data_IF_931099171440
#
_entry.id   IF_931099171440
#
_cell.length_a   1.000
_cell.length_b   1.000
_cell.length_c   1.000
_cell.angle_alpha   90.00
_cell.angle_beta   90.00
_cell.angle_gamma   90.00
#
_symmetry.space_group_name_H-M   'P 1'
#
loop_
_entity.id
_entity.type
_entity.pdbx_description
1 polymer ?
#
# COMPACT_ATOMS: atom_id res chain seq x y z
N UNK A 1 -4.54 -28.80 0.72
CA UNK A 1 -3.54 -27.83 -0.22
C UNK A 1 -4.37 -26.84 -1.16
N UNK A 2 -5.44 -26.75 -1.55
CA UNK A 2 -5.80 -26.10 -2.53
C UNK A 2 -5.98 -24.38 -2.49
N UNK A 3 -6.47 -24.53 -1.06
CA UNK A 3 -6.67 -22.97 -0.34
C UNK A 3 -5.43 -22.05 -0.54
N UNK A 4 -4.28 -22.28 -0.10
CA UNK A 4 -2.67 -21.74 -0.25
C UNK A 4 -2.94 -21.06 -1.83
N UNK A 5 -2.80 -22.63 -2.91
CA UNK A 5 -2.48 -22.51 -4.34
C UNK A 5 -3.51 -20.95 -4.83
N UNK A 6 -4.57 -20.71 -4.56
CA UNK A 6 -5.56 -19.85 -4.92
C UNK A 6 -5.06 -18.11 -4.35
N UNK A 7 -4.81 -18.40 -3.26
CA UNK A 7 -4.43 -17.29 -2.47
C UNK A 7 -3.10 -16.48 -2.64
N UNK A 8 -2.40 -17.16 -2.87
CA UNK A 8 -0.88 -16.68 -3.13
C UNK A 8 -0.19 -17.14 -4.51
N UNK A 9 -0.96 -17.46 -5.52
CA UNK A 9 -0.80 -17.71 -6.53
C UNK A 9 -1.86 -16.99 -8.07
N UNK A 10 -2.94 -17.43 -7.78
CA UNK A 10 -4.07 -16.89 -8.68
C UNK A 10 -4.33 -15.07 -8.05
N UNK A 11 -4.24 -15.18 -6.86
CA UNK A 11 -4.46 -13.21 -6.59
C UNK A 11 -3.44 -12.71 -7.15
N UNK A 12 -2.10 -12.74 -7.00
CA UNK A 12 -0.83 -12.54 -7.94
C UNK A 12 -0.93 -12.12 -8.93
N UNK A 13 -0.99 -13.23 -9.97
CA UNK A 13 -1.33 -13.30 -11.47
C UNK A 13 -2.53 -12.51 -11.88
N UNK A 14 -3.67 -12.30 -10.87
CA UNK A 14 -5.07 -12.02 -11.63
C UNK A 14 -4.46 -9.98 -11.45
N UNK A 15 -3.72 -9.94 -11.19
CA UNK A 15 -3.26 -8.46 -11.27
C UNK A 15 -1.49 -8.46 -11.76
N UNK A 16 -1.46 -9.07 -12.46
CA UNK A 16 0.02 -9.00 -13.11
C UNK A 16 1.20 -9.18 -12.34
N UNK A 17 1.33 -9.64 -11.26
CA UNK A 17 2.33 -9.19 -10.08
C UNK A 17 2.67 -11.00 -9.94
N UNK A 18 4.57 -11.06 -9.54
CA UNK A 18 4.55 -12.29 -8.74
C UNK A 18 4.43 -12.30 -7.68
N UNK A 19 4.39 -13.23 -6.94
CA UNK A 19 3.96 -13.71 -5.63
C UNK A 19 4.76 -12.73 -4.95
N UNK A 20 5.80 -12.66 -5.23
CA UNK A 20 7.08 -11.53 -4.15
C UNK A 20 6.98 -10.04 -4.33
N UNK A 21 7.04 -9.72 -5.71
CA UNK A 21 6.06 -8.45 -5.73
C UNK A 21 5.14 -8.02 -5.36
N UNK A 22 4.08 -8.73 -5.53
CA UNK A 22 2.52 -8.75 -4.73
C UNK A 22 3.00 -8.24 -3.48
N UNK A 23 3.59 -9.57 -2.75
CA UNK A 23 3.98 -9.28 -1.16
C UNK A 23 4.65 -8.04 -0.85
N UNK A 24 5.50 -7.58 -1.66
CA UNK A 24 6.73 -6.21 -1.41
C UNK A 24 5.99 -4.98 -1.14
N UNK A 25 5.07 -5.05 -2.49
CA UNK A 25 4.49 -4.09 -3.03
C UNK A 25 2.98 -3.65 -2.20
N UNK A 26 2.42 -5.07 -1.65
CA UNK A 26 1.01 -4.41 -0.55
C UNK A 26 2.02 -4.01 0.82
N UNK A 27 2.93 -5.25 1.00
CA UNK A 27 3.88 -4.61 2.62
C UNK A 27 4.13 -3.10 2.51
N UNK A 28 4.40 -2.81 1.29
CA UNK A 28 5.04 -1.55 1.78
C UNK A 28 3.68 -0.51 1.68
N UNK A 29 2.90 -0.40 0.80
CA UNK A 29 2.06 0.18 1.51
C UNK A 29 1.18 0.23 2.69
N UNK A 30 0.96 -1.05 2.96
CA UNK A 30 0.14 -1.76 4.25
C UNK A 30 1.24 -0.44 6.02
N UNK A 31 2.74 -0.99 5.87
CA UNK A 31 3.14 -0.51 6.69
C UNK A 31 3.08 1.43 6.63
N UNK A 32 2.98 1.79 5.23
CA UNK A 32 3.30 3.76 4.92
C UNK A 32 1.71 3.86 5.79
N UNK A 33 0.72 3.17 5.66
CA UNK A 33 -0.56 3.37 6.14
C UNK A 33 -0.51 3.30 7.39
N UNK A 34 -0.26 2.62 7.85
CA UNK A 34 -0.16 1.95 9.68
C UNK A 34 0.56 3.19 9.96
N UNK A 35 1.78 3.68 9.64
CA UNK A 35 2.84 4.56 9.76
C UNK A 35 2.02 6.09 9.88
N UNK A 36 1.64 6.47 8.47
CA UNK A 36 0.70 7.68 8.33
C UNK A 36 -0.49 7.69 9.83
N UNK A 37 -1.23 6.81 9.33
CA UNK A 37 -2.22 6.46 10.28
C UNK A 37 -2.12 6.99 11.98
N UNK A 38 -0.70 6.08 12.60
CA UNK A 38 -0.31 6.74 13.81
C UNK A 38 -0.36 7.87 13.98
N UNK A 39 0.53 8.39 12.57
CA UNK A 39 0.95 9.71 13.05
C UNK A 39 -0.50 10.80 12.99
N UNK A 40 -0.85 10.65 12.39
CA UNK A 40 -2.64 11.45 11.98
C UNK A 40 -3.42 11.39 13.61
N UNK A 41 -3.18 9.91 14.01
CA UNK A 41 -3.93 9.92 15.78
C UNK A 41 -3.23 10.63 16.83
N UNK A 42 -1.66 10.92 16.61
CA UNK A 42 -0.62 11.78 17.20
C UNK A 42 -1.21 12.86 16.76
N UNK A 43 -1.62 13.62 16.11
CA UNK A 43 -1.77 14.86 15.42
C UNK A 43 -2.92 15.33 16.12
N UNK A 44 -4.19 14.05 15.78
CA UNK A 44 -5.20 14.38 16.47
C UNK A 44 -5.02 15.15 17.73
N UNK A 45 -4.31 14.13 18.75
CA UNK A 45 -3.92 14.51 20.10
C UNK A 45 -3.26 16.04 20.23
N UNK A 46 -1.80 16.13 19.37
CA UNK A 46 -1.30 16.90 19.38
C UNK A 46 -0.63 17.61 18.00
N UNK A 47 -1.97 18.80 17.70
CA UNK A 47 -2.24 19.35 16.76
C UNK A 47 -0.54 20.30 15.98
N UNK A 48 0.14 20.64 16.49
CA UNK A 48 1.40 20.71 16.48
C UNK A 48 2.51 19.93 15.33
N UNK A 49 2.35 19.11 15.53
CA UNK A 49 3.01 17.27 15.00
C UNK A 49 2.42 16.73 14.01
N UNK A 50 3.33 16.47 12.71
CA UNK A 50 2.83 15.32 11.79
C UNK A 50 2.00 16.20 10.95
N UNK A 51 1.89 17.66 11.30
CA UNK A 51 0.83 18.31 9.98
C UNK A 51 0.88 18.15 8.89
N UNK A 52 1.56 17.30 8.17
CA UNK A 52 1.53 17.36 6.62
C UNK A 52 1.35 15.41 6.16
N UNK A 53 1.91 14.95 7.78
CA UNK A 53 2.41 13.42 7.09
C UNK A 53 1.38 12.67 6.96
N UNK A 54 -0.04 12.72 6.92
CA UNK A 54 -0.91 11.76 6.20
C UNK A 54 -1.60 12.37 4.92
N UNK A 55 -1.21 13.62 4.52
CA UNK A 55 -2.00 14.20 3.31
C UNK A 55 -0.46 13.51 2.37
N UNK A 56 0.84 13.78 2.39
CA UNK A 56 1.73 13.33 1.91
C UNK A 56 2.12 11.55 1.53
N UNK A 57 1.59 11.31 2.97
CA UNK A 57 1.58 9.09 2.58
C UNK A 57 0.36 8.95 1.40
N UNK A 58 -0.65 9.77 1.46
CA UNK A 58 -1.61 9.73 0.79
C UNK A 58 -1.46 9.69 -0.56
N UNK A 59 -0.60 10.95 -0.92
CA UNK A 59 -0.51 11.46 -2.00
C UNK A 59 0.43 11.32 -2.86
N UNK A 60 1.30 9.95 -1.90
CA UNK A 60 2.66 8.89 -2.30
C UNK A 60 1.71 7.91 -2.62
N UNK A 61 1.67 6.81 -1.83
CA UNK A 61 0.25 5.85 -2.42
C UNK A 61 -0.39 5.93 -3.21
N UNK A 62 -1.12 6.40 -3.35
CA UNK A 62 -1.83 7.16 -4.46
C UNK A 62 -1.34 7.25 -5.99
N UNK A 63 -0.16 7.93 -6.06
CA UNK A 63 0.88 8.22 -6.85
C UNK A 63 1.46 6.74 -7.11
N UNK A 64 1.74 5.75 -6.31
CA UNK A 64 2.05 4.62 -6.90
C UNK A 64 1.35 3.91 -7.19
N UNK A 65 -0.23 3.60 -6.73
CA UNK A 65 -0.89 2.84 -7.03
C UNK A 65 -1.54 3.53 -8.73
N UNK A 66 -1.79 4.33 -8.95
CA UNK A 66 -1.63 4.88 -10.52
C UNK A 66 -1.17 4.41 -10.99
N UNK A 67 0.37 4.77 -10.98
CA UNK A 67 1.54 4.39 -11.87
C UNK A 67 1.82 2.70 -12.11
N UNK A 68 1.61 1.87 -10.88
CA UNK A 68 1.69 0.96 -10.72
C UNK A 68 0.16 0.21 -11.80
N UNK A 69 -1.02 0.58 -11.95
CA UNK A 69 -1.77 0.12 -12.56
C UNK A 69 -1.94 0.90 -13.94
N UNK A 70 -1.13 1.54 -14.32
CA UNK A 70 -0.41 2.14 -15.90
C UNK A 70 0.45 1.13 -16.41
N UNK A 71 1.58 0.68 -15.36
CA UNK A 71 2.41 -0.23 -16.70
C UNK A 71 2.27 -1.94 -16.83
N UNK A 72 0.72 -2.23 -15.95
CA UNK A 72 -0.22 -3.11 -16.07
C UNK A 72 -0.97 -3.48 -17.32
N UNK A 73 -1.30 -2.03 -17.79
CA UNK A 73 -2.26 -2.03 -19.14
C UNK A 73 -1.46 -1.80 -20.44
N UNK A 74 -0.58 -1.62 -20.51
CA UNK A 74 0.78 -1.54 -21.77
C UNK A 74 1.28 -3.36 -22.29
#
# INVERSE_FOLDING_TARGET
MQLIQRLFREHPESVGESYLEHLFQASYFGVRMLAAGLACLLHAVLPCVFKTTGRTAISELHTKMVLHRAKHRD
#
